data_IF_860489111219
#
_entry.id   IF_860489111219
#
_cell.length_a   1.000
_cell.length_b   1.000
_cell.length_c   1.000
_cell.angle_alpha   90.00
_cell.angle_beta   90.00
_cell.angle_gamma   90.00
#
_symmetry.space_group_name_H-M   'P 1'
#
loop_
_entity.id
_entity.type
_entity.pdbx_description
1 polymer ?
#
# COMPACT_ATOMS: atom_id res chain seq x y z
N UNK A 1 19.82 -2.19 5.34
CA UNK A 1 18.58 -1.61 5.77
C UNK A 1 17.49 -1.97 6.49
N UNK A 2 17.12 -1.62 7.52
CA UNK A 2 16.00 -1.80 8.41
C UNK A 2 15.27 -2.16 7.16
N UNK A 3 14.32 -2.66 6.76
CA UNK A 3 12.93 -2.67 6.22
C UNK A 3 12.04 -2.87 7.30
N UNK A 4 11.30 -1.49 6.99
CA UNK A 4 10.10 -0.74 8.77
C UNK A 4 9.28 -2.33 8.10
N UNK A 5 8.74 -2.81 9.26
CA UNK A 5 7.33 -3.95 9.28
C UNK A 5 6.12 -3.06 8.29
N UNK A 6 6.18 -3.53 7.38
CA UNK A 6 5.10 -3.25 5.96
C UNK A 6 4.31 -4.78 5.82
N UNK A 7 2.73 -3.77 5.77
CA UNK A 7 1.76 -4.87 5.21
C UNK A 7 1.31 -4.40 4.47
N UNK A 8 1.31 -5.11 3.16
CA UNK A 8 0.64 -4.79 1.68
C UNK A 8 -0.76 -5.07 1.36
N UNK A 9 -1.79 -5.08 0.99
CA UNK A 9 -3.06 -4.88 1.08
C UNK A 9 -3.47 -4.65 -0.35
N UNK A 10 -4.27 -5.45 -0.99
CA UNK A 10 -4.69 -4.73 -2.44
C UNK A 10 -6.40 -4.62 -1.88
N UNK A 11 -6.75 -3.34 -2.50
CA UNK A 11 -8.70 -3.25 -1.82
C UNK A 11 -9.34 -2.64 -3.20
N UNK A 12 -10.41 -1.79 -2.85
CA UNK A 12 -11.36 -1.37 -4.53
C UNK A 12 -11.55 -2.28 -5.01
N UNK A 13 -11.70 -1.44 -6.38
CA UNK A 13 -12.69 -2.32 -7.38
C UNK A 13 -11.56 -3.62 -8.14
N UNK A 14 -10.35 -2.92 -8.02
CA UNK A 14 -9.61 -3.87 -8.33
C UNK A 14 -9.55 -5.27 -7.45
N UNK A 15 -10.09 -5.99 -6.58
CA UNK A 15 -10.54 -6.94 -6.27
C UNK A 15 -11.46 -7.47 -6.72
N UNK A 16 -12.58 -7.37 -7.52
CA UNK A 16 -13.72 -7.62 -8.15
C UNK A 16 -13.44 -7.75 -9.49
N UNK A 17 -12.32 -7.51 -10.34
CA UNK A 17 -11.71 -7.48 -11.63
C UNK A 17 -10.60 -8.71 -11.83
N UNK A 18 -11.27 -9.48 -12.62
CA UNK A 18 -9.94 -10.41 -13.38
C UNK A 18 -9.10 -9.23 -14.15
N UNK A 19 -9.32 -8.38 -14.79
CA UNK A 19 -8.95 -7.12 -15.82
C UNK A 19 -9.30 -6.05 -15.08
N UNK A 20 -8.26 -5.59 -13.88
CA UNK A 20 -8.66 -3.95 -13.58
C UNK A 20 -8.19 -3.13 -14.51
N UNK A 21 -8.75 -2.41 -14.53
CA UNK A 21 -8.48 -0.67 -14.92
C UNK A 21 -7.47 0.07 -14.60
N UNK A 22 -7.55 0.07 -12.79
CA UNK A 22 -6.36 0.61 -11.72
C UNK A 22 -5.87 -0.52 -10.82
N UNK A 23 -5.12 0.15 -9.75
CA UNK A 23 -4.74 -0.78 -8.96
C UNK A 23 -4.76 -0.30 -7.69
N UNK A 24 -5.78 -0.57 -6.92
CA UNK A 24 -5.60 0.11 -5.22
C UNK A 24 -4.57 -0.44 -4.52
N UNK A 25 -3.88 -0.12 -3.79
CA UNK A 25 -2.64 -0.82 -2.85
C UNK A 25 -2.87 -0.19 -1.94
N UNK A 26 -2.47 -0.61 -0.43
CA UNK A 26 -2.69 0.42 0.92
C UNK A 26 -1.37 -0.72 1.41
N UNK A 27 -0.54 0.42 1.50
CA UNK A 27 0.74 -0.03 2.69
C UNK A 27 0.54 0.44 4.07
N UNK A 28 0.26 -0.39 4.79
CA UNK A 28 0.56 0.00 6.10
C UNK A 28 2.05 -0.21 7.01
N UNK A 29 2.42 0.73 7.08
CA UNK A 29 3.96 0.71 8.27
C UNK A 29 4.15 0.92 9.42
N UNK A 30 4.76 0.47 9.98
CA UNK A 30 5.06 0.73 11.48
C UNK A 30 6.73 1.66 11.30
N UNK A 31 6.73 2.86 12.35
CA UNK A 31 8.02 3.55 11.84
C UNK A 31 8.29 2.94 13.33
N UNK A 32 9.85 2.96 13.41
CA UNK A 32 10.74 2.31 14.56
C UNK A 32 11.36 3.99 14.75
N UNK A 33 12.16 5.09 13.86
CA UNK A 33 12.34 5.96 14.28
C UNK A 33 11.76 7.22 12.62
N UNK A 34 11.33 8.61 13.14
CA UNK A 34 11.39 9.65 12.12
C UNK A 34 11.98 9.46 10.84
N UNK A 35 13.38 9.25 11.09
CA UNK A 35 14.52 9.60 9.69
C UNK A 35 14.03 8.21 8.66
N UNK A 36 12.88 7.30 9.03
CA UNK A 36 12.50 6.00 8.38
C UNK A 36 11.18 6.84 7.01
N UNK A 37 10.80 7.73 7.22
CA UNK A 37 9.68 8.30 6.24
C UNK A 37 10.40 8.42 4.85
N UNK A 38 11.45 9.31 4.79
CA UNK A 38 12.03 9.34 3.73
C UNK A 38 12.18 8.09 2.71
N UNK A 39 12.43 6.55 3.72
CA UNK A 39 12.42 5.30 3.41
C UNK A 39 11.29 4.86 2.82
N UNK A 40 10.43 5.12 3.49
CA UNK A 40 8.68 5.17 3.02
C UNK A 40 8.28 5.43 1.87
N UNK A 41 8.42 6.62 1.96
CA UNK A 41 8.02 7.60 0.92
C UNK A 41 8.97 6.75 -0.62
N UNK A 42 10.04 6.21 -0.70
CA UNK A 42 10.73 6.08 -1.68
C UNK A 42 10.09 4.46 -1.96
N UNK A 43 10.41 3.88 -1.02
CA UNK A 43 9.95 2.09 -1.21
C UNK A 43 8.53 2.42 -1.82
N UNK A 44 7.30 3.63 -1.40
CA UNK A 44 5.92 3.86 -1.65
C UNK A 44 6.14 3.96 -3.75
N UNK A 45 7.29 5.18 -3.89
CA UNK A 45 7.60 5.56 -5.08
C UNK A 45 7.70 4.39 -6.39
N UNK A 46 8.48 3.66 -5.64
CA UNK A 46 9.23 2.53 -6.38
C UNK A 46 8.23 0.96 -6.63
N UNK A 47 7.85 0.81 -5.86
CA UNK A 47 6.77 -0.18 -5.73
C UNK A 47 5.86 0.37 -6.94
N UNK A 48 4.91 1.32 -6.63
CA UNK A 48 3.94 2.28 -7.54
C UNK A 48 4.69 1.94 -9.19
N UNK A 49 5.91 2.30 -9.71
CA UNK A 49 6.81 2.14 -10.79
C UNK A 49 6.45 1.12 -10.82
N UNK A 50 7.29 0.25 -10.28
CA UNK A 50 7.60 -1.52 -10.84
C UNK A 50 5.72 -1.86 -11.00
N UNK A 51 5.20 -2.31 -10.44
CA UNK A 51 3.49 -2.36 -10.65
C UNK A 51 3.19 -1.90 -12.00
N UNK A 52 2.71 -0.55 -12.06
CA UNK A 52 2.63 -0.03 -13.20
C UNK A 52 3.08 -0.35 -14.28
N UNK A 53 5.05 -0.98 -14.49
CA UNK A 53 5.45 -0.92 -15.71
C UNK A 53 5.34 -1.98 -15.79
N UNK A 54 5.07 -3.39 -14.94
CA UNK A 54 4.23 -4.79 -15.23
C UNK A 54 3.27 -5.05 -15.39
N UNK A 55 1.84 -4.56 -14.91
CA UNK A 55 1.11 -4.55 -15.74
C UNK A 55 0.27 -3.74 -16.18
N UNK A 56 1.02 -2.75 -16.65
CA UNK A 56 0.79 -1.48 -18.08
C UNK A 56 -0.92 -1.20 -17.51
N UNK A 57 -1.67 -0.98 -15.86
CA UNK A 57 -2.41 0.05 -15.74
C UNK A 57 -2.03 0.85 -14.58
N UNK A 58 -2.79 2.28 -14.25
CA UNK A 58 -2.21 3.26 -12.89
C UNK A 58 -2.32 2.91 -12.08
N UNK A 59 -1.58 2.75 -11.01
CA UNK A 59 -1.05 2.18 -8.97
C UNK A 59 -1.38 3.65 -8.38
N UNK A 60 -2.51 3.47 -7.45
CA UNK A 60 -2.75 4.17 -6.53
C UNK A 60 -2.40 3.56 -5.15
N UNK A 61 -1.38 4.45 -4.76
CA UNK A 61 -0.88 3.92 -3.82
C UNK A 61 -1.33 4.64 -2.41
N UNK A 62 -1.91 3.78 -1.32
CA UNK A 62 -2.63 4.60 -0.22
C UNK A 62 -1.30 4.36 0.42
N UNK A 63 -0.54 5.25 1.76
CA UNK A 63 0.29 4.84 2.57
C UNK A 63 -0.19 5.33 3.78
N UNK A 64 -0.66 4.37 5.16
CA UNK A 64 -1.09 4.55 6.40
C UNK A 64 0.34 4.27 7.22
N UNK A 65 0.06 5.13 8.31
CA UNK A 65 1.02 4.38 9.56
C UNK A 65 -0.21 2.83 10.31
N UNK A 66 0.61 2.21 11.18
CA UNK A 66 -0.02 1.32 11.77
C UNK A 66 -1.24 2.18 12.54
N UNK A 67 -0.98 3.33 13.47
CA UNK A 67 -1.81 3.82 14.37
C UNK A 67 -2.88 4.60 13.67
N UNK A 68 -2.31 5.15 12.62
CA UNK A 68 -3.64 5.74 11.51
C UNK A 68 -4.57 5.20 10.93
N UNK A 69 -3.88 3.82 10.38
CA UNK A 69 -4.93 2.54 9.78
C UNK A 69 -5.94 2.37 11.07
N UNK A 70 -5.35 1.90 12.27
CA UNK A 70 -6.33 1.81 13.21
C UNK A 70 -7.10 2.60 14.08
N UNK A 71 -6.85 4.16 14.02
CA UNK A 71 -7.22 5.02 14.29
C UNK A 71 -8.64 5.12 12.92
N UNK A 72 -8.44 5.73 12.24
CA UNK A 72 -9.32 5.61 11.04
C UNK A 72 -10.29 4.02 10.87
N UNK A 73 -9.98 2.58 11.29
CA UNK A 73 -10.69 1.73 11.24
C UNK A 73 -10.40 1.32 10.07
N UNK A 74 -9.75 1.67 9.22
CA UNK A 74 -9.70 1.42 7.49
C UNK A 74 -9.89 0.43 7.14
N UNK A 75 -9.18 -0.82 7.54
CA UNK A 75 -9.19 -2.42 7.00
C UNK A 75 -10.73 -2.29 7.56
N UNK A 76 -11.42 -1.92 8.65
CA UNK A 76 -12.99 -2.67 8.72
C UNK A 76 -14.18 -1.54 7.39
N UNK A 77 -13.89 -0.69 6.78
CA UNK A 77 -14.31 0.01 6.03
C UNK A 77 -14.27 -0.85 4.42
N UNK A 78 -13.49 -1.41 3.99
CA UNK A 78 -12.91 -1.42 3.03
C UNK A 78 -12.82 -3.17 2.87
N UNK A 79 -13.08 -3.53 1.81
CA UNK A 79 -12.90 -4.89 1.47
C UNK A 79 -11.41 -4.82 0.67
N UNK A 80 -10.52 -5.90 1.07
CA UNK A 80 -9.31 -5.77 1.10
C UNK A 80 -8.90 -7.35 1.46
N UNK A 81 -7.86 -7.91 0.36
CA UNK A 81 -7.18 -8.61 0.34
C UNK A 81 -5.35 -8.27 1.05
N UNK A 82 -5.09 -9.23 1.79
CA UNK A 82 -3.39 -9.27 2.40
C UNK A 82 -2.76 -10.06 0.89
N UNK A 83 -1.88 -8.97 0.63
CA UNK A 83 -0.92 -10.00 -0.33
C UNK A 83 0.29 -10.02 0.55
N UNK A 84 1.30 -9.14 1.47
CA UNK A 84 2.23 -9.56 2.45
C UNK A 84 2.22 -8.64 3.46
#
# INVERSE_FOLDING_TARGET
MKVPEIKIYQFGSSLCSDTPNDLDILIIYKFLDLNEIDEVIRFKNEIKLKIETALLIPVDVVLLSEDEAVHLQYLEKVVFQRIF
#
